data_IF_995596575489
#
_entry.id   IF_995596575489
#
_cell.length_a   1.000
_cell.length_b   1.000
_cell.length_c   1.000
_cell.angle_alpha   90.00
_cell.angle_beta   90.00
_cell.angle_gamma   90.00
#
_symmetry.space_group_name_H-M   'P 1'
#
loop_
_entity.id
_entity.type
_entity.pdbx_description
1 polymer ?
#
# COMPACT_ATOMS: atom_id res chain seq x y z
N UNK A 1 16.06 5.68 4.83
CA UNK A 1 15.09 5.70 5.30
C UNK A 1 14.07 4.84 5.56
N UNK A 2 14.44 3.32 4.78
CA UNK A 2 13.75 2.76 4.75
C UNK A 2 14.36 1.87 6.30
N UNK A 3 15.50 1.23 6.21
CA UNK A 3 15.93 0.48 7.57
C UNK A 3 15.90 1.65 8.90
N UNK A 4 15.65 2.38 9.34
CA UNK A 4 15.51 3.32 10.18
C UNK A 4 14.16 3.32 10.67
N UNK A 5 13.05 3.38 9.66
CA UNK A 5 11.68 2.81 9.97
C UNK A 5 11.24 1.25 10.52
N UNK A 6 11.88 0.74 10.05
CA UNK A 6 11.79 -0.74 10.18
C UNK A 6 12.61 -1.04 11.36
N UNK A 7 13.27 -0.51 12.14
CA UNK A 7 14.02 -0.57 13.17
C UNK A 7 13.27 0.06 14.30
N UNK A 8 12.76 1.15 13.92
CA UNK A 8 11.59 1.69 15.38
C UNK A 8 10.26 0.87 15.37
N UNK A 9 9.58 0.59 13.78
CA UNK A 9 8.76 -0.45 13.98
C UNK A 9 8.92 -2.00 14.49
N UNK A 10 9.81 -2.54 13.93
CA UNK A 10 10.37 -3.98 14.75
C UNK A 10 10.97 -3.91 16.20
N UNK A 11 11.39 -2.48 16.74
CA UNK A 11 11.32 -2.32 18.25
C UNK A 11 10.30 -1.96 18.87
N UNK A 12 9.42 -1.40 18.60
CA UNK A 12 7.84 -0.95 18.90
C UNK A 12 7.27 -2.89 18.85
N UNK A 13 7.08 -3.52 18.06
CA UNK A 13 6.69 -4.93 18.46
C UNK A 13 7.16 -5.51 19.53
N UNK A 14 8.71 -5.82 19.71
CA UNK A 14 9.26 -6.18 20.56
C UNK A 14 9.66 -5.88 21.74
N UNK A 15 9.07 -4.30 22.24
CA UNK A 15 8.89 -3.58 23.26
C UNK A 15 7.61 -4.34 23.67
N UNK A 16 6.64 -4.96 22.80
CA UNK A 16 4.95 -5.01 23.04
C UNK A 16 5.20 -6.17 23.69
N UNK A 17 6.06 -6.96 23.24
CA UNK A 17 5.75 -8.33 24.00
C UNK A 17 7.19 -9.12 24.31
N UNK A 18 8.64 -8.73 24.17
CA UNK A 18 9.53 -9.10 24.70
C UNK A 18 10.15 -7.30 25.86
N UNK A 19 9.61 -6.82 26.35
CA UNK A 19 10.32 -5.86 26.77
C UNK A 19 12.12 -5.97 27.43
N UNK A 20 12.37 -6.91 28.18
CA UNK A 20 13.97 -6.85 28.72
C UNK A 20 14.93 -7.08 27.54
N UNK A 21 14.41 -7.91 26.21
CA UNK A 21 15.11 -8.27 24.87
C UNK A 21 14.99 -6.93 24.21
N UNK A 22 14.10 -6.11 24.63
CA UNK A 22 14.03 -4.55 24.09
C UNK A 22 15.03 -3.39 24.44
N UNK A 23 15.20 -3.69 25.77
CA UNK A 23 16.02 -2.36 26.46
C UNK A 23 17.44 -3.26 26.88
N UNK A 24 17.51 -4.62 26.88
CA UNK A 24 18.75 -4.84 27.18
C UNK A 24 19.66 -4.93 25.60
N UNK A 25 19.60 -4.21 24.56
CA UNK A 25 20.20 -4.19 24.00
C UNK A 25 21.06 -2.88 23.27
N UNK A 26 22.31 -2.49 22.42
CA UNK A 26 22.24 -1.47 21.88
C UNK A 26 21.85 -0.92 20.65
N UNK A 27 22.13 0.04 20.11
CA UNK A 27 21.06 0.71 18.92
C UNK A 27 22.01 -0.29 17.55
N UNK A 28 23.17 -0.45 17.65
CA UNK A 28 23.93 -0.70 16.69
C UNK A 28 23.16 -2.89 16.76
N UNK A 29 23.19 -3.38 17.90
CA UNK A 29 22.45 -5.05 17.35
C UNK A 29 21.50 -4.76 17.07
N UNK A 30 20.57 -3.85 17.01
CA UNK A 30 18.97 -4.09 16.62
C UNK A 30 19.11 -3.45 15.18
N UNK A 31 20.43 -2.50 14.64
CA UNK A 31 20.30 -2.27 13.01
C UNK A 31 20.83 -3.40 12.33
N UNK A 32 21.64 -4.49 13.44
CA UNK A 32 21.98 -5.89 12.61
C UNK A 32 20.45 -6.56 12.75
N UNK A 33 20.24 -6.54 13.46
CA UNK A 33 19.02 -7.81 13.48
C UNK A 33 17.86 -7.33 12.39
N UNK A 34 17.98 -6.05 12.50
CA UNK A 34 16.53 -5.47 10.96
C UNK A 34 17.70 -5.72 9.71
N UNK A 35 18.62 -5.86 9.59
CA UNK A 35 19.36 -6.10 8.29
C UNK A 35 19.37 -7.48 8.39
N UNK A 36 19.34 -8.28 9.13
CA UNK A 36 18.70 -9.85 8.65
C UNK A 36 17.40 -9.90 8.86
N UNK A 37 16.24 -8.96 8.69
CA UNK A 37 15.33 -9.64 8.85
C UNK A 37 14.88 -10.03 7.21
N UNK A 38 14.38 -11.25 7.37
CA UNK A 38 13.71 -11.75 5.71
C UNK A 38 12.49 -10.99 5.20
N UNK A 39 12.27 -11.10 3.98
CA UNK A 39 11.27 -10.00 3.38
C UNK A 39 10.38 -10.42 3.70
N UNK A 40 9.83 -11.16 4.42
CA UNK A 40 8.38 -11.88 4.96
C UNK A 40 8.26 -10.97 6.15
N UNK A 41 9.28 -11.20 7.03
CA UNK A 41 9.42 -10.43 8.59
C UNK A 41 9.19 -8.47 8.56
N UNK A 42 9.88 -8.43 7.26
CA UNK A 42 10.04 -7.02 7.06
C UNK A 42 8.49 -6.50 6.50
N UNK A 43 7.75 -7.37 5.68
CA UNK A 43 6.06 -7.68 5.36
C UNK A 43 5.54 -7.36 6.39
N UNK A 44 5.33 -8.05 7.07
CA UNK A 44 4.81 -8.29 8.51
C UNK A 44 4.84 -7.27 9.53
N UNK A 45 5.69 -6.73 9.47
CA UNK A 45 6.06 -5.51 10.27
C UNK A 45 5.50 -4.70 9.55
N UNK A 46 5.31 -4.10 8.20
CA UNK A 46 4.98 -3.02 7.47
C UNK A 46 3.27 -3.22 7.65
N UNK A 47 2.37 -4.48 7.62
CA UNK A 47 1.41 -4.66 7.27
C UNK A 47 0.42 -4.80 8.95
N UNK A 48 1.25 -5.23 10.24
CA UNK A 48 0.99 -4.75 10.99
C UNK A 48 0.25 -3.51 11.70
N UNK A 49 1.87 -2.62 11.51
CA UNK A 49 1.77 -1.43 11.79
C UNK A 49 1.55 0.02 10.78
N UNK A 50 1.52 -0.08 9.31
CA UNK A 50 0.84 0.47 8.67
C UNK A 50 -0.67 0.49 8.65
N UNK A 51 -0.99 1.48 7.84
CA UNK A 51 -2.49 2.29 7.50
C UNK A 51 -2.25 2.01 6.22
N UNK A 52 -2.89 0.53 5.47
CA UNK A 52 -3.06 0.43 4.09
C UNK A 52 -3.78 2.03 3.43
N UNK A 53 -3.86 2.33 3.09
CA UNK A 53 -3.85 3.86 1.92
C UNK A 53 -4.47 3.54 0.31
N UNK A 54 -3.75 1.97 -0.09
CA UNK A 54 -3.85 1.43 -1.58
C UNK A 54 -3.92 -0.29 -1.33
N UNK A 55 -4.66 -0.92 -2.10
CA UNK A 55 -4.79 -2.09 -2.70
C UNK A 55 -4.84 -2.07 -3.95
N UNK A 56 -4.48 -2.84 -4.70
CA UNK A 56 -4.23 -3.32 -6.21
C UNK A 56 -4.35 -4.89 -6.40
N UNK A 57 -5.07 -5.76 -6.92
CA UNK A 57 -5.15 -6.94 -7.23
C UNK A 57 -4.46 -6.96 -9.05
N UNK A 58 -3.29 -7.40 -9.52
CA UNK A 58 -3.23 -7.72 -10.61
C UNK A 58 -3.32 -9.45 -11.05
N UNK A 59 -4.23 -9.43 -12.04
CA UNK A 59 -4.35 -11.04 -12.62
C UNK A 59 -3.17 -11.52 -12.95
N UNK A 60 -2.05 -12.55 -12.67
CA UNK A 60 -0.97 -12.94 -12.89
C UNK A 60 -1.03 -13.97 -13.73
N UNK A 61 -0.09 -15.14 -13.54
CA UNK A 61 -0.42 -16.39 -14.48
C UNK A 61 -1.56 -17.11 -14.11
N UNK A 62 -1.37 -18.34 -14.37
CA UNK A 62 -2.13 -19.81 -14.27
C UNK A 62 -2.35 -20.15 -12.82
N UNK A 63 -1.36 -19.76 -11.45
CA UNK A 63 -1.17 -20.28 -10.68
C UNK A 63 -1.06 -18.91 -9.63
N UNK A 64 -1.00 -17.73 -10.08
CA UNK A 64 -0.30 -16.91 -8.90
C UNK A 64 -1.17 -15.61 -9.38
N UNK A 65 -1.21 -14.67 -8.80
CA UNK A 65 -1.95 -13.38 -8.62
C UNK A 65 -0.96 -12.57 -8.01
N UNK A 66 -0.69 -11.20 -8.45
CA UNK A 66 -0.13 -10.35 -7.56
C UNK A 66 -0.74 -9.71 -6.93
N UNK A 67 -0.62 -9.31 -5.99
CA UNK A 67 -1.10 -8.07 -4.74
C UNK A 67 -0.19 -7.09 -4.30
N UNK A 68 -0.64 -5.44 -4.80
CA UNK A 68 0.22 -4.89 -4.53
C UNK A 68 -0.33 -3.57 -3.68
N UNK A 69 0.21 -3.30 -1.92
CA UNK A 69 -0.50 -2.93 -1.09
C UNK A 69 0.10 -1.40 -0.83
N UNK A 70 -0.30 -0.63 -0.30
CA UNK A 70 0.68 0.79 -0.29
C UNK A 70 0.29 1.27 1.31
N UNK A 71 0.78 0.86 1.89
CA UNK A 71 0.85 1.27 3.46
C UNK A 71 1.42 2.68 4.20
N UNK A 72 1.27 3.53 4.64
CA UNK A 72 1.19 4.81 5.19
C UNK A 72 1.46 4.66 6.83
N UNK A 73 2.41 5.60 7.21
CA UNK A 73 3.33 5.74 8.46
C UNK A 73 3.37 6.82 8.51
N UNK A 74 3.40 8.11 9.89
CA UNK A 74 3.84 9.14 10.50
C UNK A 74 4.50 8.95 10.97
N UNK A 75 5.83 9.50 10.38
CA UNK A 75 7.23 9.82 10.85
C UNK A 75 7.70 11.18 10.79
N UNK A 76 8.58 11.46 11.57
CA UNK A 76 9.59 12.86 11.82
C UNK A 76 8.42 13.74 11.10
N UNK A 77 7.26 14.12 11.36
CA UNK A 77 6.41 14.84 10.98
C UNK A 77 5.64 14.61 9.70
N UNK A 78 5.85 13.95 9.13
CA UNK A 78 5.87 13.71 7.62
C UNK A 78 5.12 12.34 7.22
N UNK A 79 4.46 11.78 6.28
CA UNK A 79 3.81 10.80 5.81
C UNK A 79 4.78 9.89 4.84
N UNK A 80 5.53 8.89 5.38
CA UNK A 80 5.86 8.02 4.20
C UNK A 80 5.16 6.69 3.71
N UNK A 81 5.59 6.62 2.67
CA UNK A 81 4.39 5.40 2.03
C UNK A 81 5.55 4.30 1.06
N UNK A 82 5.08 2.93 1.74
CA UNK A 82 5.96 2.07 1.25
C UNK A 82 4.94 1.08 0.22
N UNK A 83 5.42 0.47 -0.66
CA UNK A 83 4.48 -0.73 -1.54
C UNK A 83 5.03 -1.79 -1.18
N UNK A 84 4.41 -2.80 -1.14
CA UNK A 84 4.36 -4.05 -0.87
C UNK A 84 3.68 -4.48 -1.98
N UNK A 85 4.60 -5.62 -2.80
CA UNK A 85 4.20 -6.38 -4.07
C UNK A 85 4.40 -7.77 -3.64
N UNK A 86 3.74 -8.85 -3.26
CA UNK A 86 3.70 -10.07 -3.36
C UNK A 86 2.78 -11.20 -4.24
N UNK A 87 3.62 -12.29 -4.62
CA UNK A 87 2.40 -13.02 -5.45
C UNK A 87 1.78 -13.38 -3.95
N UNK A 88 0.79 -14.07 -5.03
CA UNK A 88 -0.97 -14.54 -3.75
C UNK A 88 -1.35 -15.52 -4.79
N UNK A 89 -1.84 -16.68 -4.09
CA UNK A 89 -2.61 -17.70 -5.01
C UNK A 89 -4.08 -17.55 -5.98
N UNK A 90 -3.71 -18.13 -7.03
CA UNK A 90 -5.49 -17.44 -7.56
C UNK A 90 -6.31 -17.98 -6.96
N UNK A 91 -6.39 -18.97 -6.50
CA UNK A 91 -7.47 -19.24 -5.36
C UNK A 91 -6.82 -20.25 -4.08
N UNK A 92 -8.05 -19.72 -3.45
CA UNK A 92 -7.96 -20.35 -1.74
C UNK A 92 -7.53 -22.00 -1.45
N UNK A 93 -7.57 -22.30 -2.80
CA UNK A 93 -7.48 -23.71 -2.31
C UNK A 93 -5.89 -24.00 -2.62
N UNK A 94 -5.03 -22.73 -2.64
CA UNK A 94 -3.50 -23.20 -2.81
C UNK A 94 -2.58 -22.56 -1.89
N UNK A 95 -2.75 -22.42 -1.18
CA UNK A 95 -2.44 -21.65 0.22
C UNK A 95 -0.85 -22.47 0.61
N UNK A 96 -0.14 -22.26 0.63
CA UNK A 96 1.34 -22.64 0.69
C UNK A 96 2.27 -22.64 -0.30
N UNK A 97 1.74 -22.46 -1.56
CA UNK A 97 3.00 -22.66 -3.00
C UNK A 97 3.76 -21.68 -2.59
N UNK A 98 4.57 -22.13 -3.64
CA UNK A 98 6.46 -21.22 -3.88
C UNK A 98 6.50 -20.32 -4.48
N UNK A 99 5.80 -19.37 -3.88
CA UNK A 99 5.73 -17.81 -4.42
C UNK A 99 7.06 -17.09 -4.40
N UNK A 100 7.54 -16.06 -4.73
CA UNK A 100 8.72 -15.53 -4.98
C UNK A 100 8.33 -14.50 -3.91
N UNK A 101 9.88 -13.95 -3.08
CA UNK A 101 10.31 -13.36 -1.76
C UNK A 101 9.14 -11.66 -2.72
N UNK A 102 8.81 -11.33 -1.32
CA UNK A 102 7.88 -9.82 -1.65
C UNK A 102 8.73 -8.96 -2.14
N UNK A 103 8.54 -7.67 -2.79
CA UNK A 103 8.48 -6.56 -3.22
C UNK A 103 8.98 -5.74 -2.10
N UNK A 104 9.58 -5.41 -1.69
CA UNK A 104 9.64 -3.16 -0.62
C UNK A 104 10.26 -2.49 -1.30
N UNK A 105 9.16 -1.19 -1.81
CA UNK A 105 9.96 0.01 -2.30
C UNK A 105 9.34 1.02 -1.35
N UNK A 106 10.25 2.12 -1.06
CA UNK A 106 8.88 3.21 -0.66
C UNK A 106 9.17 4.15 -2.06
N UNK A 107 7.73 4.80 -1.49
CA UNK A 107 6.82 4.89 -2.82
C UNK A 107 6.65 6.49 -2.59
N UNK A 108 6.10 7.72 -3.19
CA UNK A 108 5.14 9.19 -2.85
C UNK A 108 4.51 8.84 -3.99
N UNK A 109 3.66 9.58 -3.37
CA UNK A 109 2.04 9.78 -3.65
C UNK A 109 2.31 11.05 -4.74
N UNK A 110 1.65 10.96 -5.89
CA UNK A 110 1.57 11.90 -7.19
C UNK A 110 0.25 12.60 -6.97
N UNK A 111 0.21 13.62 -7.04
CA UNK A 111 -0.36 15.10 -7.44
C UNK A 111 -1.33 14.76 -8.83
N UNK A 112 -2.48 13.93 -8.80
CA UNK A 112 -3.18 14.37 -10.22
C UNK A 112 -4.62 15.00 -10.33
N UNK A 113 -4.24 15.97 -11.44
CA UNK A 113 -5.48 16.95 -12.15
C UNK A 113 -6.64 15.99 -12.39
N UNK A 114 -7.93 16.28 -12.28
CA UNK A 114 -8.35 15.48 -13.48
C UNK A 114 -9.65 16.74 -13.75
N UNK A 115 -9.65 17.11 -15.30
CA UNK A 115 -10.32 17.72 -15.73
C UNK A 115 -12.26 17.11 -15.90
N UNK A 116 -12.83 17.66 -15.66
CA UNK A 116 -14.08 16.99 -15.80
C UNK A 116 -14.90 18.21 -17.04
N UNK A 117 -15.29 17.43 -17.99
CA UNK A 117 -16.36 18.20 -18.89
C UNK A 117 -17.53 18.15 -18.39
N UNK A 118 -18.54 18.68 -17.98
CA UNK A 118 -20.05 18.42 -18.02
C UNK A 118 -20.58 19.13 -19.58
N UNK A 119 -21.59 18.66 -20.12
CA UNK A 119 -22.71 19.32 -21.42
C UNK A 119 -23.72 20.00 -20.43
N UNK A 120 -24.31 20.75 -20.70
CA UNK A 120 -25.28 21.57 -20.77
C UNK A 120 -26.32 20.35 -21.54
N UNK A 121 -27.11 19.80 -21.17
CA UNK A 121 -28.12 19.11 -21.88
C UNK A 121 -29.05 20.14 -22.78
N UNK A 122 -29.32 19.96 -23.76
CA UNK A 122 -30.09 20.50 -25.23
C UNK A 122 -31.13 21.05 -24.58
N UNK A 123 -31.11 22.49 -24.25
CA UNK A 123 -32.55 23.00 -23.86
C UNK A 123 -33.80 22.76 -25.37
N UNK A 124 -34.82 22.38 -24.57
CA UNK A 124 -36.12 22.06 -25.44
C UNK A 124 -37.13 23.04 -25.67
N UNK A 125 -36.46 23.92 -26.22
CA UNK A 125 -37.48 25.27 -26.52
C UNK A 125 -37.11 25.71 -27.94
N UNK A 126 -37.65 24.83 -28.95
CA UNK A 126 -37.76 25.63 -30.42
C UNK A 126 -39.32 25.33 -30.27
N UNK A 127 -40.22 25.89 -29.79
CA UNK A 127 -41.61 26.50 -30.01
C UNK A 127 -41.70 27.06 -31.62
N UNK A 128 -41.90 26.29 -32.42
CA UNK A 128 -42.35 26.43 -33.97
C UNK A 128 -43.01 27.71 -33.99
N UNK A 129 -43.11 28.48 -34.91
CA UNK A 129 -44.65 29.40 -35.08
C UNK A 129 -45.42 28.77 -35.72
N UNK A 130 -47.02 28.71 -34.85
CA UNK A 130 -47.68 28.11 -35.67
C UNK A 130 -48.57 29.01 -36.90
N UNK A 131 -48.18 28.94 -38.17
CA UNK A 131 -48.06 29.67 -39.22
C UNK A 131 -49.57 29.47 -39.40
N UNK A 132 -50.53 31.25 -38.63
CA UNK A 132 -52.13 31.36 -39.17
C UNK A 132 -52.39 32.01 -40.52
N UNK A 133 -53.49 30.55 -41.28
CA UNK A 133 -54.11 30.91 -42.22
C UNK A 133 -54.78 31.87 -42.57
N UNK A 134 -54.46 32.75 -43.13
CA UNK A 134 -55.60 33.73 -43.95
C UNK A 134 -56.48 33.71 -44.92
#
# INVERSE_FOLDING_TARGET
MLESLLLKLHMLLVVEYETEKAFGKTKEKWEKEVSELSADEQVDILENNGNEVHSEYEDGGRWSNYQTTVYRFWHNSEFVYFQVSKEVPATEMQDGGDFGDPEIIQVYPKEVTTTIYVSTPPDETEKKPKGGRK
#
